data_IF_443319738731
#
_entry.id   IF_443319738731
#
_cell.length_a   1.000
_cell.length_b   1.000
_cell.length_c   1.000
_cell.angle_alpha   90.00
_cell.angle_beta   90.00
_cell.angle_gamma   90.00
#
_symmetry.space_group_name_H-M   'P 1'
#
loop_
_entity.id
_entity.type
_entity.pdbx_description
1 polymer ?
#
# COMPACT_ATOMS: atom_id res chain seq x y z
N UNK A 1 3.81 -14.46 18.09
CA UNK A 1 3.78 -13.58 16.56
C UNK A 1 3.24 -12.55 17.05
N UNK A 2 3.73 -11.10 16.61
CA UNK A 2 3.12 -9.76 17.08
C UNK A 2 2.52 -9.84 15.98
N UNK A 3 1.13 -9.27 15.33
CA UNK A 3 0.76 -8.97 14.36
C UNK A 3 0.23 -7.63 14.28
N UNK A 4 0.59 -6.51 13.76
CA UNK A 4 0.11 -4.83 14.07
C UNK A 4 -1.10 -5.51 13.42
N UNK A 5 -2.39 -5.19 14.53
CA UNK A 5 -3.51 -4.51 13.65
C UNK A 5 -3.36 -3.33 13.08
N UNK A 6 -4.11 -2.61 12.77
CA UNK A 6 -4.63 -1.30 12.44
C UNK A 6 -5.36 -1.26 13.73
N UNK A 7 -5.06 -0.99 15.25
CA UNK A 7 -5.81 -0.87 16.55
C UNK A 7 -6.27 0.24 16.63
N UNK A 8 -7.97 0.91 16.14
CA UNK A 8 -8.15 1.80 17.46
C UNK A 8 -8.22 1.11 18.69
N UNK A 9 -7.32 1.84 19.29
CA UNK A 9 -7.89 1.80 20.48
C UNK A 9 -7.45 3.14 21.35
N UNK A 10 -8.63 3.53 21.85
CA UNK A 10 -9.19 4.18 23.21
C UNK A 10 -9.43 5.59 22.54
N UNK A 11 -10.61 6.11 22.41
CA UNK A 11 -11.18 7.43 22.19
C UNK A 11 -13.02 7.03 22.01
N UNK A 12 -13.30 6.67 22.78
CA UNK A 12 -14.52 6.72 23.69
C UNK A 12 -14.86 8.70 23.48
N UNK A 13 -15.91 9.33 23.02
CA UNK A 13 -15.97 10.82 23.30
C UNK A 13 -15.69 11.32 21.91
N UNK A 14 -16.02 11.48 21.04
CA UNK A 14 -16.88 12.42 20.13
C UNK A 14 -17.48 11.84 18.68
N UNK A 15 -18.86 11.92 18.70
CA UNK A 15 -19.65 11.77 17.44
C UNK A 15 -18.83 12.19 15.98
N UNK A 16 -18.30 11.50 15.19
CA UNK A 16 -17.81 11.53 14.11
C UNK A 16 -18.56 10.04 13.12
N UNK A 17 -19.35 9.71 12.28
CA UNK A 17 -19.03 8.90 11.32
C UNK A 17 -18.25 7.56 11.48
N UNK A 18 -18.09 6.57 12.15
CA UNK A 18 -17.19 5.33 12.63
C UNK A 18 -16.61 4.90 10.71
N UNK A 19 -15.54 5.36 11.06
CA UNK A 19 -15.05 5.18 9.08
C UNK A 19 -14.35 3.70 9.47
N UNK A 20 -15.05 2.78 8.70
CA UNK A 20 -14.62 0.95 8.82
C UNK A 20 -13.15 0.92 8.74
N UNK A 21 -12.96 0.59 9.58
CA UNK A 21 -10.72 0.27 9.19
C UNK A 21 -10.93 -1.10 8.68
N UNK A 22 -10.31 -0.91 7.17
CA UNK A 22 -9.47 -1.91 6.94
C UNK A 22 -8.88 -2.81 7.58
N UNK A 23 -9.12 -4.14 7.72
CA UNK A 23 -8.29 -5.53 8.52
C UNK A 23 -7.74 -5.88 7.24
N UNK A 24 -6.26 -6.43 7.76
CA UNK A 24 -5.10 -6.99 7.60
C UNK A 24 -5.66 -7.76 6.57
N UNK A 25 -7.00 -9.01 6.59
CA UNK A 25 -7.32 -9.65 5.38
C UNK A 25 -7.75 -8.97 3.85
N UNK A 26 -8.79 -7.76 4.28
CA UNK A 26 -9.30 -6.72 3.43
C UNK A 26 -8.24 -5.70 2.44
N UNK A 27 -6.84 -5.79 2.78
CA UNK A 27 -6.05 -5.80 2.03
C UNK A 27 -5.47 -6.32 1.66
N UNK A 28 -5.34 -8.12 1.53
CA UNK A 28 -4.72 -8.86 0.47
C UNK A 28 -5.79 -9.06 -0.41
N UNK A 29 -7.11 -8.96 -0.28
CA UNK A 29 -8.32 -9.24 -1.58
C UNK A 29 -7.80 -8.28 -2.26
N UNK A 30 -7.83 -6.75 -1.74
CA UNK A 30 -7.73 -5.59 -2.39
C UNK A 30 -5.80 -5.77 -3.05
N UNK A 31 -4.88 -6.30 -2.73
CA UNK A 31 -3.80 -6.81 -3.68
C UNK A 31 -3.77 -7.88 -4.25
N UNK A 32 -4.74 -9.10 -4.26
CA UNK A 32 -5.25 -9.84 -4.93
C UNK A 32 -5.61 -9.41 -6.89
N UNK A 33 -6.51 -8.96 -5.90
CA UNK A 33 -7.77 -7.53 -7.45
C UNK A 33 -6.54 -7.09 -8.32
N UNK A 34 -5.87 -6.26 -7.71
CA UNK A 34 -4.63 -5.12 -8.46
C UNK A 34 -3.41 -6.39 -9.32
N UNK A 35 -2.88 -7.63 -8.62
CA UNK A 35 -1.97 -8.36 -8.75
C UNK A 35 -3.15 -8.93 -10.03
N UNK A 36 -3.87 -9.93 -9.83
CA UNK A 36 -4.46 -10.23 -11.02
C UNK A 36 -4.61 -9.62 -12.71
N UNK A 37 -5.30 -8.43 -11.86
CA UNK A 37 -6.15 -7.33 -13.31
C UNK A 37 -4.70 -6.45 -13.85
N UNK A 38 -3.57 -6.09 -13.16
CA UNK A 38 -2.93 -5.27 -13.59
C UNK A 38 -1.29 -5.73 -13.83
N UNK A 39 -0.68 -6.74 -12.78
CA UNK A 39 0.16 -7.78 -12.81
C UNK A 39 0.03 -9.07 -13.63
N UNK A 40 -0.91 -9.42 -13.98
CA UNK A 40 -1.15 -10.92 -14.76
C UNK A 40 -1.31 -11.97 -13.65
N UNK A 41 -1.24 -11.62 -12.15
CA UNK A 41 -1.00 -12.82 -10.86
C UNK A 41 0.32 -12.90 -10.88
N UNK A 42 1.33 -12.21 -11.44
CA UNK A 42 3.00 -12.43 -11.38
C UNK A 42 3.58 -12.10 -10.04
N UNK A 43 3.11 -11.05 -9.15
CA UNK A 43 3.92 -10.45 -8.15
C UNK A 43 3.46 -11.42 -6.81
N UNK A 44 4.91 -12.05 -6.12
CA UNK A 44 4.88 -12.73 -5.16
C UNK A 44 4.57 -12.44 -4.22
N UNK A 45 3.85 -12.84 -3.09
CA UNK A 45 3.07 -12.53 -2.26
C UNK A 45 4.21 -11.82 -0.94
N UNK A 46 3.76 -10.65 -0.69
CA UNK A 46 4.54 -9.85 0.45
C UNK A 46 4.12 -8.82 1.55
N UNK A 47 4.93 -8.74 2.59
CA UNK A 47 4.27 -8.40 3.73
C UNK A 47 3.88 -6.58 3.58
N UNK A 48 2.29 -6.71 3.93
CA UNK A 48 2.19 -4.81 3.78
C UNK A 48 1.67 -4.88 5.42
N UNK A 49 2.42 -3.74 5.78
CA UNK A 49 2.41 -3.41 7.39
C UNK A 49 1.50 -2.10 7.50
N UNK A 50 0.95 -1.70 8.42
CA UNK A 50 0.21 -0.33 8.49
C UNK A 50 1.25 0.40 9.82
N UNK A 51 1.25 1.28 9.44
CA UNK A 51 2.08 2.35 10.21
C UNK A 51 1.19 3.94 10.32
N UNK A 52 1.35 4.22 11.39
CA UNK A 52 1.40 5.87 11.79
C UNK A 52 2.25 7.00 11.81
N UNK A 53 2.90 6.52 11.13
CA UNK A 53 4.50 7.39 11.02
C UNK A 53 4.33 7.63 9.25
N UNK A 54 3.92 8.75 9.10
CA UNK A 54 4.77 9.04 7.51
C UNK A 54 5.02 10.58 7.17
N UNK A 55 6.08 10.87 7.22
CA UNK A 55 6.42 12.13 6.58
C UNK A 55 6.15 13.12 8.22
N UNK A 56 7.41 13.49 8.19
CA UNK A 56 7.66 14.77 9.42
C UNK A 56 7.89 16.11 8.26
N UNK A 57 6.97 15.94 8.01
CA UNK A 57 6.69 17.71 6.75
C UNK A 57 5.31 18.06 6.41
N UNK A 58 4.98 19.05 6.56
CA UNK A 58 3.37 19.57 6.29
C UNK A 58 3.71 19.39 4.80
N UNK A 59 4.52 19.57 4.17
CA UNK A 59 4.82 19.32 2.27
C UNK A 59 4.93 17.80 1.72
N UNK A 60 4.84 16.92 2.66
CA UNK A 60 5.61 16.05 1.84
C UNK A 60 4.39 14.85 2.24
N UNK A 61 3.31 14.81 1.33
CA UNK A 61 2.48 13.66 1.60
C UNK A 61 2.65 12.39 1.01
N UNK A 62 3.36 11.61 1.69
CA UNK A 62 4.07 10.05 1.61
C UNK A 62 2.91 9.28 2.89
N UNK A 63 2.17 8.48 1.81
CA UNK A 63 1.26 7.70 2.44
C UNK A 63 0.98 6.31 2.28
N UNK A 64 2.36 5.90 1.50
CA UNK A 64 2.89 4.67 1.25
C UNK A 64 4.54 4.64 0.49
N UNK A 65 5.11 3.77 1.13
CA UNK A 65 6.91 3.03 0.70
C UNK A 65 6.24 1.79 0.63
N UNK A 66 7.41 1.42 -0.25
CA UNK A 66 7.93 -0.11 -0.95
C UNK A 66 9.70 0.22 -0.07
N UNK A 67 9.75 -1.13 0.42
CA UNK A 67 11.29 -1.45 0.89
C UNK A 67 11.76 -2.40 0.61
N UNK A 68 13.19 -2.45 0.16
CA UNK A 68 13.90 -3.67 -0.40
C UNK A 68 14.97 -3.26 -0.19
N UNK A 69 15.56 -4.30 1.18
CA UNK A 69 16.72 -3.94 1.40
C UNK A 69 17.75 -5.16 1.19
N UNK A 70 19.21 -4.72 0.93
CA UNK A 70 20.09 -5.69 0.48
C UNK A 70 20.11 -7.16 1.83
N UNK A 71 19.81 -8.09 1.22
CA UNK A 71 19.72 -9.66 2.37
C UNK A 71 18.28 -9.86 3.18
N UNK A 72 17.54 -8.77 2.88
CA UNK A 72 15.95 -8.81 3.77
C UNK A 72 14.96 -8.99 2.78
N UNK A 73 13.97 -9.83 3.42
CA UNK A 73 12.51 -9.76 2.52
C UNK A 73 12.24 -8.29 2.46
N UNK A 74 11.46 -8.04 0.83
CA UNK A 74 10.77 -6.81 0.87
C UNK A 74 9.21 -6.62 1.53
N UNK A 75 8.93 -5.43 1.51
CA UNK A 75 8.06 -5.53 2.38
C UNK A 75 7.23 -3.94 1.89
N UNK A 76 5.82 -3.68 1.66
CA UNK A 76 5.08 -2.88 1.31
C UNK A 76 4.58 -1.54 3.15
N UNK A 77 4.83 -1.12 3.35
CA UNK A 77 4.01 -0.16 4.42
C UNK A 77 2.94 0.84 3.46
N UNK A 78 1.92 0.91 4.28
CA UNK A 78 0.90 2.10 4.32
C UNK A 78 0.57 2.71 5.29
N UNK A 79 0.38 4.12 5.15
CA UNK A 79 -0.21 4.93 5.99
C UNK A 79 -1.71 4.64 6.54
N UNK A 80 -1.81 4.23 8.15
CA UNK A 80 -3.18 4.55 8.75
C UNK A 80 -4.08 5.46 8.59
N UNK A 81 -3.31 6.88 7.72
CA UNK A 81 -4.96 7.83 7.28
C UNK A 81 -5.29 7.74 6.43
N UNK A 82 -5.08 6.09 5.45
CA UNK A 82 -5.72 5.56 4.54
C UNK A 82 -6.58 4.74 4.88
N UNK A 83 -6.58 3.91 6.10
CA UNK A 83 -7.08 3.00 6.37
C UNK A 83 -8.81 2.43 6.34
N UNK A 84 -9.89 3.92 5.89
CA UNK A 84 -11.05 3.87 5.60
C UNK A 84 -11.76 4.36 4.47
N UNK A 85 -10.50 4.24 3.46
CA UNK A 85 -11.36 4.39 2.05
C UNK A 85 -10.43 3.70 1.07
N UNK A 86 -10.89 2.30 0.99
CA UNK A 86 -10.50 1.27 -0.25
C UNK A 86 -9.89 2.01 -1.39
N UNK A 87 -10.70 2.60 -1.99
CA UNK A 87 -10.31 3.63 -3.32
C UNK A 87 -8.70 4.66 -3.21
N UNK A 88 -8.64 5.10 -1.88
CA UNK A 88 -7.20 5.34 -1.90
C UNK A 88 -6.12 4.72 -1.10
N UNK A 89 -6.57 3.14 -0.33
CA UNK A 89 -5.77 1.99 -0.73
C UNK A 89 -5.27 1.21 -1.75
N UNK A 90 -6.30 1.27 -2.57
CA UNK A 90 -5.92 0.74 -3.97
C UNK A 90 -5.33 1.54 -4.67
N UNK A 91 -5.35 2.55 -4.38
CA UNK A 91 -4.47 3.90 -5.12
C UNK A 91 -3.04 3.95 -4.99
N UNK A 92 -3.01 4.09 -3.62
CA UNK A 92 -1.61 3.71 -2.91
C UNK A 92 -0.92 2.66 -2.82
N UNK A 93 -1.49 1.17 -2.58
CA UNK A 93 -1.01 0.18 -2.91
C UNK A 93 -0.82 -0.72 -4.21
N UNK A 94 -1.16 0.51 -5.13
CA UNK A 94 -0.93 -0.33 -6.78
C UNK A 94 0.21 0.38 -6.92
N UNK A 95 0.41 1.88 -6.34
CA UNK A 95 1.65 2.78 -6.55
C UNK A 95 3.17 1.78 -5.93
N UNK A 96 2.94 1.26 -4.91
CA UNK A 96 3.79 0.70 -4.14
C UNK A 96 4.33 -0.96 -4.94
N UNK A 97 3.02 -1.17 -5.23
CA UNK A 97 3.00 -2.28 -6.31
C UNK A 97 3.83 -2.45 -8.15
N UNK A 98 3.78 -1.34 -8.28
CA UNK A 98 4.72 -0.72 -9.54
C UNK A 98 6.00 -0.68 -9.26
N UNK A 99 6.77 -0.59 -7.94
CA UNK A 99 7.87 -0.27 -7.56
C UNK A 99 8.17 -2.32 -7.06
N UNK A 100 7.86 -2.43 -6.27
CA UNK A 100 7.73 -4.00 -6.09
C UNK A 100 7.88 -4.85 -7.54
N UNK A 101 7.03 -4.71 -8.44
CA UNK A 101 7.24 -4.78 -9.81
C UNK A 101 8.26 -5.14 -10.61
N UNK A 102 9.17 -3.38 -10.75
CA UNK A 102 10.19 -3.14 -11.42
C UNK A 102 10.96 -3.63 -10.06
N UNK A 103 11.47 -4.06 -9.37
CA UNK A 103 11.82 -4.71 -8.03
C UNK A 103 11.97 -6.17 -8.33
N UNK A 104 11.17 -6.99 -8.76
CA UNK A 104 11.08 -8.05 -8.95
C UNK A 104 11.95 -8.86 -9.87
N UNK A 105 11.26 -7.47 -10.88
CA UNK A 105 11.27 -7.81 -12.74
C UNK A 105 13.00 -7.50 -13.11
N UNK A 106 13.74 -7.16 -11.71
CA UNK A 106 15.33 -6.24 -12.50
C UNK A 106 15.48 -4.94 -12.94
N UNK A 107 14.26 -4.83 -13.13
CA UNK A 107 14.14 -2.97 -13.90
C UNK A 107 14.39 -1.65 -13.00
N UNK A 108 15.21 -0.80 -13.74
CA UNK A 108 15.36 0.42 -13.54
C UNK A 108 14.13 0.73 -11.99
N UNK A 109 14.82 1.01 -11.05
CA UNK A 109 14.04 1.13 -9.73
C UNK A 109 14.01 2.83 -9.88
N UNK A 110 12.74 3.55 -8.94
CA UNK A 110 12.11 4.99 -8.88
C UNK A 110 11.29 5.29 -9.34
N UNK A 111 10.93 6.29 -9.67
CA UNK A 111 9.99 6.76 -11.02
C UNK A 111 10.45 6.92 -12.28
N UNK A 112 10.80 6.29 -12.89
CA UNK A 112 11.63 5.65 -14.25
C UNK A 112 10.67 6.22 -15.40
N UNK A 113 10.60 5.95 -16.64
CA UNK A 113 9.87 5.68 -17.87
C UNK A 113 8.66 4.67 -17.39
N UNK A 114 9.71 3.56 -17.48
CA UNK A 114 9.09 2.11 -17.04
C UNK A 114 7.88 2.07 -15.85
N UNK A 115 8.24 3.01 -14.71
CA UNK A 115 7.71 3.43 -13.26
C UNK A 115 6.28 4.13 -14.03
N UNK A 116 6.27 5.41 -15.05
CA UNK A 116 5.51 6.27 -15.28
C UNK A 116 4.19 5.25 -16.34
N UNK A 117 5.00 4.76 -17.26
CA UNK A 117 4.25 3.64 -17.80
C UNK A 117 3.22 2.87 -17.22
N UNK A 118 3.82 2.08 -16.43
CA UNK A 118 2.89 1.32 -15.88
C UNK A 118 2.30 1.88 -14.69
N UNK A 119 2.29 2.86 -14.22
CA UNK A 119 1.38 3.81 -13.27
C UNK A 119 -0.08 4.12 -13.83
N UNK A 120 -0.27 4.63 -15.57
CA UNK A 120 -0.50 5.38 -16.08
C UNK A 120 -1.67 4.00 -16.42
N UNK A 121 -1.56 3.24 -16.33
CA UNK A 121 -1.98 2.13 -16.28
C UNK A 121 -3.60 1.28 -15.23
N UNK A 122 -3.54 2.50 -14.23
CA UNK A 122 -4.10 2.17 -13.30
C UNK A 122 -5.56 3.17 -13.63
N UNK A 123 -6.55 2.11 -13.66
CA UNK A 123 -8.08 2.83 -13.59
C UNK A 123 -8.96 2.66 -12.72
N UNK A 124 -9.47 3.64 -11.91
CA UNK A 124 -9.82 3.62 -10.81
C UNK A 124 -11.50 3.23 -10.62
N UNK A 125 -11.17 1.94 -11.32
CA UNK A 125 -12.46 0.88 -11.53
C UNK A 125 -12.80 0.47 -10.35
N UNK A 126 -13.12 1.13 -9.18
CA UNK A 126 -13.77 0.49 -7.81
C UNK A 126 -15.33 0.71 -7.37
#
# INVERSE_FOLDING_TARGET
>A
MIRYYCTLDLAIIMNKPNKKVIQSEEIYEIYDRLNKHYFNGSLPYIRILWTNTFGHGEWFKQFGDFIALPGKKPFIRLSQKLCSDPKEIARVLYHEMVHFWLYVNKKPWGHTKEFKKKLKEFKLEV
#
